data_IF_305439108524
#
_entry.id   IF_305439108524
#
_cell.length_a   1.000
_cell.length_b   1.000
_cell.length_c   1.000
_cell.angle_alpha   90.00
_cell.angle_beta   90.00
_cell.angle_gamma   90.00
#
_symmetry.space_group_name_H-M   'P 1'
#
loop_
_entity.id
_entity.type
_entity.pdbx_description
1 polymer ?
#
# COMPACT_ATOMS: atom_id res chain seq x y z
N UNK A 1 -5.58 -15.19 5.22
CA UNK A 1 -4.31 -14.19 5.65
C UNK A 1 -3.48 -15.00 6.92
N UNK A 2 -4.31 -15.73 7.54
CA UNK A 2 -3.25 -16.38 8.71
C UNK A 2 -2.16 -17.32 8.91
N UNK A 3 -1.94 -17.73 7.31
CA UNK A 3 -1.15 -18.84 7.20
C UNK A 3 0.38 -18.53 6.43
N UNK A 4 0.34 -16.99 6.06
CA UNK A 4 1.91 -16.88 5.53
C UNK A 4 3.02 -16.19 6.50
N UNK A 5 2.62 -15.61 7.30
CA UNK A 5 3.32 -14.82 8.42
C UNK A 5 3.89 -15.68 8.99
N UNK A 6 3.82 -17.61 9.10
CA UNK A 6 4.24 -18.29 10.19
C UNK A 6 5.66 -19.04 9.87
N UNK A 7 5.88 -18.43 9.13
CA UNK A 7 7.52 -18.47 8.70
C UNK A 7 8.45 -17.56 8.26
N UNK A 8 8.03 -16.55 8.50
CA UNK A 8 8.73 -15.02 7.88
C UNK A 8 9.21 -14.57 9.03
N UNK A 9 10.49 -14.21 9.22
CA UNK A 9 11.45 -13.05 10.02
C UNK A 9 10.35 -11.60 9.65
N UNK A 10 9.19 -11.36 9.68
CA UNK A 10 9.21 -9.93 8.94
C UNK A 10 8.48 -8.82 10.30
N UNK A 11 9.15 -7.86 10.04
CA UNK A 11 8.67 -6.81 11.97
C UNK A 11 7.79 -6.22 11.00
N UNK A 12 6.55 -6.05 12.07
CA UNK A 12 5.37 -5.07 11.71
C UNK A 12 5.53 -3.57 12.69
N UNK A 13 5.99 -2.92 12.45
CA UNK A 13 6.55 -1.27 13.30
C UNK A 13 4.94 -0.86 12.68
N UNK A 14 4.58 -0.08 13.66
CA UNK A 14 3.21 0.69 13.57
C UNK A 14 3.74 2.55 14.26
N UNK A 15 3.35 3.26 13.43
CA UNK A 15 3.86 4.33 13.81
C UNK A 15 2.28 5.57 13.30
N UNK A 16 1.34 5.48 14.64
CA UNK A 16 -0.09 5.85 13.88
C UNK A 16 -0.47 7.26 14.97
N UNK A 17 -0.44 8.26 13.82
CA UNK A 17 -0.98 9.73 14.58
C UNK A 17 -2.22 9.35 15.02
N UNK A 18 -2.39 9.22 16.24
CA UNK A 18 -3.86 9.14 17.30
C UNK A 18 -4.29 10.25 17.51
N UNK A 19 -4.20 11.56 16.71
CA UNK A 19 -4.89 12.91 16.84
C UNK A 19 -5.71 12.52 15.41
N UNK A 20 -5.56 12.29 14.69
CA UNK A 20 -6.31 11.51 13.43
C UNK A 20 -8.04 11.76 13.60
N UNK A 21 -8.20 12.84 12.75
CA UNK A 21 -10.42 12.98 12.84
C UNK A 21 -10.27 11.70 12.44
N UNK A 22 -11.78 11.11 12.81
CA UNK A 22 -12.50 9.85 12.40
C UNK A 22 -12.90 10.15 10.83
N UNK A 23 -12.97 9.25 9.52
CA UNK A 23 -12.86 9.46 8.33
C UNK A 23 -14.74 8.15 8.29
N UNK A 24 -15.24 9.15 7.38
CA UNK A 24 -16.65 7.87 7.06
C UNK A 24 -15.85 7.24 5.61
N UNK A 25 -15.40 5.93 5.43
CA UNK A 25 -14.99 5.35 4.19
C UNK A 25 -15.39 4.03 4.17
N UNK A 26 -15.96 3.76 2.87
CA UNK A 26 -16.21 2.12 2.46
C UNK A 26 -15.49 1.52 2.70
N UNK A 27 -14.97 0.60 4.79
CA UNK A 27 -13.79 -0.03 5.23
C UNK A 27 -13.92 -1.27 4.30
N UNK A 28 -14.57 -2.06 4.09
CA UNK A 28 -14.01 -3.78 2.73
C UNK A 28 -13.37 -3.13 1.59
N UNK A 29 -13.75 -1.99 0.50
CA UNK A 29 -12.98 -1.64 -0.20
C UNK A 29 -11.52 -1.25 0.35
N UNK A 30 -11.36 -0.07 1.30
CA UNK A 30 -9.48 -0.04 1.76
C UNK A 30 -9.68 -1.30 2.60
N UNK A 31 -10.26 -2.37 3.03
CA UNK A 31 -9.45 -3.49 3.41
C UNK A 31 -8.50 -4.21 2.02
N UNK A 32 -9.00 -4.18 1.21
CA UNK A 32 -8.57 -4.74 -0.36
C UNK A 32 -7.35 -4.32 -0.48
N UNK A 33 -7.29 -2.37 -0.31
CA UNK A 33 -6.17 -1.80 -0.33
C UNK A 33 -4.77 -1.92 0.04
N UNK A 34 -5.43 -2.24 1.35
CA UNK A 34 -4.26 -2.56 2.62
C UNK A 34 -3.86 -3.73 2.11
N UNK A 35 -4.61 -4.87 1.67
CA UNK A 35 -4.59 -6.29 1.67
C UNK A 35 -3.20 -6.53 0.30
N UNK A 36 -3.77 -5.31 -0.46
CA UNK A 36 -2.90 -5.42 -1.89
C UNK A 36 -1.36 -4.67 -1.66
N UNK A 37 -1.34 -3.85 -0.67
CA UNK A 37 -0.13 -2.96 -0.41
C UNK A 37 0.80 -4.19 0.48
N UNK A 38 0.24 -4.09 1.52
CA UNK A 38 0.76 -5.37 2.66
C UNK A 38 1.61 -6.57 2.24
N UNK A 39 0.49 -6.99 1.18
CA UNK A 39 0.85 -8.30 0.28
C UNK A 39 2.05 -8.33 -0.37
N UNK A 40 1.81 -6.90 -1.32
CA UNK A 40 3.19 -6.61 -1.73
C UNK A 40 4.79 -6.49 -1.09
N UNK A 41 4.69 -5.70 -0.16
CA UNK A 41 5.48 -5.98 0.84
C UNK A 41 6.10 -7.36 1.45
N UNK A 42 5.12 -7.94 1.83
CA UNK A 42 5.52 -9.05 2.22
C UNK A 42 6.56 -9.73 1.10
N UNK A 43 5.52 -9.92 0.14
CA UNK A 43 6.46 -10.51 -1.18
C UNK A 43 7.65 -9.87 -1.62
N UNK A 44 8.18 -9.06 -1.44
CA UNK A 44 9.35 -8.04 -1.77
C UNK A 44 10.52 -8.48 -1.21
N UNK A 45 10.04 -8.46 0.55
CA UNK A 45 10.68 -8.78 1.64
C UNK A 45 11.08 -10.25 1.34
N UNK A 46 10.09 -11.60 1.17
CA UNK A 46 10.69 -12.90 1.24
C UNK A 46 10.16 -13.08 2.37
N UNK A 47 11.72 -13.68 3.16
CA UNK A 47 11.80 -14.38 4.30
C UNK A 47 11.86 -13.73 5.44
N UNK A 48 12.47 -12.13 4.94
CA UNK A 48 13.40 -11.29 6.23
C UNK A 48 13.40 -10.12 5.76
N UNK A 49 12.39 -9.11 7.05
CA UNK A 49 12.63 -7.58 6.84
C UNK A 49 11.74 -6.83 7.66
N UNK A 50 11.05 -5.64 7.44
CA UNK A 50 10.34 -4.46 8.37
C UNK A 50 9.59 -3.62 7.71
N UNK A 51 8.05 -4.14 7.76
CA UNK A 51 7.23 -3.56 7.24
C UNK A 51 6.41 -2.51 8.25
N UNK A 52 6.64 -1.33 7.52
CA UNK A 52 6.30 0.04 8.29
C UNK A 52 4.78 0.75 8.19
N UNK A 53 4.03 0.57 9.40
CA UNK A 53 2.63 1.44 8.67
C UNK A 53 2.51 2.77 9.66
N UNK A 54 2.47 3.82 8.72
CA UNK A 54 2.12 5.02 9.64
C UNK A 54 0.83 5.67 8.68
N UNK A 55 0.08 6.69 9.59
CA UNK A 55 -0.05 7.08 9.33
C UNK A 55 0.04 8.63 10.00
N UNK A 56 -0.67 9.63 8.70
CA UNK A 56 -1.03 11.20 9.36
C UNK A 56 -1.43 12.45 8.79
N UNK A 57 -1.93 13.15 9.04
CA UNK A 57 -3.14 14.36 8.69
C UNK A 57 -1.93 15.42 7.42
N UNK A 58 -2.32 15.68 6.40
CA UNK A 58 -1.44 16.04 5.89
C UNK A 58 -2.63 16.60 4.60
N UNK A 59 -2.91 18.46 5.23
CA UNK A 59 -3.89 18.99 4.86
C UNK A 59 -5.28 18.42 5.42
N UNK A 60 -6.45 18.46 4.00
CA UNK A 60 -7.35 17.78 4.04
C UNK A 60 -7.42 16.32 3.92
N UNK A 61 -6.52 15.72 3.96
CA UNK A 61 -6.10 14.27 3.99
C UNK A 61 -5.69 13.24 4.88
N UNK A 62 -6.05 12.53 5.38
CA UNK A 62 -5.04 11.06 6.38
C UNK A 62 -4.42 10.72 4.93
N UNK A 63 -3.42 10.38 5.14
CA UNK A 63 -2.18 9.89 4.96
C UNK A 63 -1.72 8.51 5.41
N UNK A 64 -1.94 7.24 5.07
CA UNK A 64 -1.74 6.28 5.12
C UNK A 64 -0.26 5.60 4.30
N UNK A 65 0.52 5.22 4.91
CA UNK A 65 1.79 4.93 4.43
C UNK A 65 2.37 3.42 4.65
N UNK A 66 2.30 2.82 3.54
CA UNK A 66 2.68 0.99 3.85
C UNK A 66 4.29 1.09 3.56
N UNK A 67 5.39 0.95 4.19
CA UNK A 67 6.84 1.19 3.80
C UNK A 67 7.24 -0.47 3.76
N UNK A 68 8.17 -0.41 3.37
CA UNK A 68 9.23 -1.57 3.24
C UNK A 68 10.54 -1.34 3.06
N UNK A 69 11.14 -2.02 3.56
CA UNK A 69 13.17 -2.01 3.46
C UNK A 69 13.72 -3.15 2.75
N UNK A 70 12.59 -3.62 1.23
CA UNK A 70 12.79 -4.52 0.74
C UNK A 70 13.89 -4.10 -0.08
N UNK A 71 14.12 -4.75 -1.48
CA UNK A 71 15.12 -4.34 -2.77
C UNK A 71 14.49 -3.34 -3.68
N UNK A 72 13.47 -2.59 -2.99
CA UNK A 72 12.78 -1.42 -4.22
C UNK A 72 12.15 -1.73 -5.82
N UNK A 73 11.92 -0.84 -5.91
CA UNK A 73 11.23 -0.78 -7.38
C UNK A 73 11.87 -0.38 -8.66
N UNK A 74 12.72 -0.81 -9.28
CA UNK A 74 13.56 -0.55 -10.55
C UNK A 74 12.92 0.86 -11.10
N UNK A 75 13.92 1.75 -11.46
CA UNK A 75 12.84 2.77 -12.14
C UNK A 75 12.18 3.23 -13.15
N UNK A 76 12.84 2.39 -13.89
CA UNK A 76 12.69 2.03 -15.52
C UNK A 76 10.90 1.22 -15.36
N UNK A 77 10.55 0.57 -14.43
CA UNK A 77 9.10 0.07 -14.81
C UNK A 77 8.29 0.59 -13.29
N UNK A 78 8.91 1.72 -12.68
CA UNK A 78 8.04 2.61 -11.39
C UNK A 78 6.70 3.35 -11.55
N UNK A 79 6.85 4.00 -13.16
CA UNK A 79 5.56 4.41 -13.51
C UNK A 79 4.44 3.25 -14.03
N UNK A 80 4.96 2.06 -14.23
CA UNK A 80 3.50 1.07 -14.55
C UNK A 80 3.48 0.16 -13.86
N UNK A 81 3.85 0.51 -12.59
CA UNK A 81 3.13 -0.37 -11.38
C UNK A 81 2.10 -0.74 -11.18
N UNK A 82 1.31 0.47 -11.21
CA UNK A 82 -0.36 0.58 -11.21
C UNK A 82 -0.99 0.25 -12.59
N UNK A 83 -0.14 -0.23 -13.24
CA UNK A 83 -0.62 -1.01 -15.10
C UNK A 83 -1.21 -2.09 -14.89
N UNK A 84 -2.16 -2.48 -14.88
CA UNK A 84 -3.22 -3.68 -14.99
C UNK A 84 -2.18 -5.00 -15.72
N UNK A 85 -1.88 -5.69 -14.60
CA UNK A 85 -1.55 -6.84 -15.30
C UNK A 85 0.28 -7.08 -15.34
N UNK A 86 0.11 -6.01 -14.80
CA UNK A 86 1.86 -5.35 -14.91
C UNK A 86 2.84 -6.04 -13.68
N UNK A 87 3.70 -6.99 -14.08
CA UNK A 87 4.41 -7.69 -12.51
C UNK A 87 5.95 -7.78 -13.05
N UNK A 88 6.72 -7.56 -12.27
CA UNK A 88 8.24 -8.30 -12.19
C UNK A 88 8.42 -9.84 -11.87
N UNK A 89 7.29 -10.32 -10.86
CA UNK A 89 7.43 -11.48 -10.45
C UNK A 89 7.28 -12.68 -11.43
N UNK A 90 7.75 -13.88 -10.86
CA UNK A 90 7.53 -14.80 -11.92
C UNK A 90 5.97 -15.33 -12.26
N UNK A 91 6.38 -15.96 -13.39
CA UNK A 91 4.75 -16.58 -13.94
C UNK A 91 4.33 -17.48 -12.88
N UNK A 92 3.35 -17.25 -12.50
CA UNK A 92 2.24 -17.54 -11.81
C UNK A 92 2.31 -17.53 -10.24
N UNK A 93 3.50 -16.40 -10.00
CA UNK A 93 3.72 -15.65 -8.22
C UNK A 93 2.58 -14.79 -8.16
N UNK A 94 1.76 -14.11 -9.17
CA UNK A 94 1.28 -12.87 -8.83
C UNK A 94 -0.06 -12.74 -10.10
N UNK A 95 -1.19 -11.76 -9.88
CA UNK A 95 -1.98 -11.49 -11.56
C UNK A 95 -1.55 -10.40 -11.84
N UNK A 96 -0.78 -9.55 -11.23
CA UNK A 96 -0.55 -8.32 -11.46
C UNK A 96 -1.47 -7.21 -11.21
N UNK A 97 -2.59 -7.53 -11.01
CA UNK A 97 -3.75 -6.69 -10.54
C UNK A 97 -3.82 -6.07 -8.89
N UNK A 98 -3.13 -6.93 -8.20
CA UNK A 98 -3.02 -5.95 -6.78
C UNK A 98 -3.14 -4.42 -6.68
N UNK A 99 -1.98 -3.50 -7.49
CA UNK A 99 -1.79 -2.45 -7.08
C UNK A 99 -2.74 -1.54 -8.37
N UNK A 100 -3.37 -2.00 -9.30
CA UNK A 100 -4.13 -1.57 -10.10
C UNK A 100 -5.64 -1.47 -9.64
N UNK A 101 -5.93 -2.25 -8.75
CA UNK A 101 -7.49 -2.19 -7.93
C UNK A 101 -7.19 -1.44 -6.49
N UNK A 102 -5.71 -1.40 -6.62
CA UNK A 102 -5.82 -0.83 -4.92
C UNK A 102 -5.94 0.63 -5.31
N UNK A 103 -5.13 1.27 -6.89
CA UNK A 103 -5.42 2.72 -7.05
C UNK A 103 -6.65 3.15 -7.52
N UNK A 104 -7.46 2.20 -8.42
CA UNK A 104 -9.02 3.01 -8.53
C UNK A 104 -9.82 2.63 -7.54
N UNK A 105 -9.88 1.82 -6.29
CA UNK A 105 -10.49 2.03 -4.78
C UNK A 105 -10.30 3.49 -4.16
N UNK A 106 -8.62 3.89 -4.17
CA UNK A 106 -8.57 5.16 -3.56
C UNK A 106 -9.11 6.63 -4.53
N UNK A 107 -8.37 6.23 -5.99
CA UNK A 107 -9.35 6.94 -6.85
C UNK A 107 -10.46 6.99 -7.26
N UNK A 108 -10.87 6.47 -7.51
CA UNK A 108 -12.06 6.00 -8.48
C UNK A 108 -13.56 6.40 -7.02
N UNK A 109 -13.21 5.11 -6.02
CA UNK A 109 -14.35 5.12 -5.10
C UNK A 109 -14.11 5.92 -4.08
N UNK A 110 -13.01 6.42 -3.89
CA UNK A 110 -12.65 7.65 -2.49
C UNK A 110 -11.81 9.23 -2.89
N UNK A 111 -11.98 8.89 -3.75
CA UNK A 111 -11.70 10.65 -4.58
C UNK A 111 -10.24 11.03 -3.96
N UNK A 112 -9.19 9.92 -3.76
CA UNK A 112 -8.07 9.76 -3.07
C UNK A 112 -6.81 9.99 -4.16
N UNK A 113 -5.72 9.33 -3.43
CA UNK A 113 -4.58 9.45 -4.43
C UNK A 113 -3.56 8.44 -3.77
N UNK A 114 -2.72 7.59 -4.87
CA UNK A 114 -2.11 6.55 -4.31
C UNK A 114 -0.96 6.56 -5.18
N UNK A 115 0.05 7.24 -4.46
CA UNK A 115 1.67 6.83 -5.34
C UNK A 115 2.19 5.97 -4.23
N UNK A 116 4.00 5.57 -5.06
CA UNK A 116 4.99 5.01 -4.69
C UNK A 116 6.09 6.00 -5.18
N UNK A 117 6.91 5.73 -3.50
CA UNK A 117 8.48 6.02 -3.46
C UNK A 117 9.45 5.07 -3.50
N UNK A 118 10.47 4.75 -3.96
CA UNK A 118 11.31 3.33 -3.87
C UNK A 118 12.20 3.53 -4.13
N UNK A 119 13.25 3.35 -3.24
CA UNK A 119 14.37 3.11 -3.51
C UNK A 119 15.62 1.50 -3.04
N UNK A 120 16.22 1.06 -3.59
CA UNK A 120 17.02 -0.52 -2.63
C UNK A 120 16.70 0.15 -0.88
N UNK A 121 16.52 -0.86 -0.58
CA UNK A 121 16.51 -0.26 1.31
C UNK A 121 15.16 0.65 1.17
N UNK A 122 14.40 0.75 0.19
CA UNK A 122 12.99 1.62 1.11
C UNK A 122 12.01 1.60 -0.21
N UNK A 123 10.65 0.93 -0.14
CA UNK A 123 9.61 1.40 -0.39
C UNK A 123 8.64 1.89 0.65
N UNK A 124 7.77 3.13 -0.44
CA UNK A 124 7.02 3.39 0.46
C UNK A 124 5.45 3.93 -0.32
N UNK A 125 4.71 2.93 -0.39
CA UNK A 125 3.10 3.68 -0.99
C UNK A 125 2.42 4.54 -0.30
N UNK A 126 1.72 5.67 -0.35
CA UNK A 126 1.27 6.90 -0.15
C UNK A 126 -0.37 6.17 -0.19
N UNK A 127 -1.42 6.52 0.67
CA UNK A 127 -2.42 6.67 0.28
C UNK A 127 -3.52 7.73 0.72
N UNK A 128 -3.26 8.71 -0.24
CA UNK A 128 -4.10 10.42 0.56
C UNK A 128 -6.02 9.65 0.75
N UNK A 129 -6.60 9.56 1.48
CA UNK A 129 -8.09 9.82 1.69
C UNK A 129 -8.57 11.15 2.16
N UNK A 130 -8.80 11.61 1.43
CA UNK A 130 -9.69 12.92 1.83
C UNK A 130 -10.64 12.68 3.35
N UNK A 131 -10.46 13.86 4.14
CA UNK A 131 -11.01 13.65 5.52
C UNK A 131 -12.63 14.14 5.34
N UNK A 132 -13.03 14.85 4.52
CA UNK A 132 -13.89 15.55 4.14
C UNK A 132 -14.57 14.76 2.49
N UNK A 133 -15.32 13.70 2.99
CA UNK A 133 -16.07 13.70 1.45
C UNK A 133 -16.80 14.62 0.83
N UNK A 134 -16.82 14.61 -0.41
CA UNK A 134 -17.82 15.51 -1.28
C UNK A 134 -18.65 14.90 -1.45
N UNK A 135 -20.18 14.65 -0.67
CA UNK A 135 -21.59 14.03 -1.33
C UNK A 135 -21.71 14.34 -2.26
N UNK A 136 -22.13 13.40 -3.55
CA UNK A 136 -22.45 14.02 -4.58
C UNK A 136 -23.53 14.43 -4.15
#
# INVERSE_FOLDING_TARGET
MKHKLKHTSIEVVRDYDRSLPRVEMRGSELNQVWTNLIHNAIQALGDAGTITLSTRREGDCVVVEVGDDGPGIPDDVKSRVFDPFFTTKEVGSGTGLGLDVARRIVTDRHGGSLSVDSRPGRTVFHVWLPIAQKRP
#
